data_IF_235971278987
#
_entry.id   IF_235971278987
#
_cell.length_a   1.000
_cell.length_b   1.000
_cell.length_c   1.000
_cell.angle_alpha   90.00
_cell.angle_beta   90.00
_cell.angle_gamma   90.00
#
_symmetry.space_group_name_H-M   'P 1'
#
loop_
_entity.id
_entity.type
_entity.pdbx_description
1 polymer ?
#
# COMPACT_ATOMS: atom_id res chain seq x y z
N UNK A 1 -44.97 -5.95 14.61
CA UNK A 1 -43.71 -4.90 14.09
C UNK A 1 -42.68 -5.36 13.71
N UNK A 2 -42.64 -6.21 12.77
CA UNK A 2 -41.41 -6.73 11.89
C UNK A 2 -40.21 -6.05 11.73
N UNK A 3 -38.99 -6.06 12.64
CA UNK A 3 -38.16 -5.35 11.86
C UNK A 3 -37.11 -6.06 10.76
N UNK A 4 -36.99 -5.39 9.98
CA UNK A 4 -36.32 -5.84 8.45
C UNK A 4 -34.93 -5.72 9.20
N UNK A 5 -33.99 -6.60 9.38
CA UNK A 5 -32.78 -6.75 9.57
C UNK A 5 -31.61 -6.11 8.15
N UNK A 6 -30.87 -5.40 7.86
CA UNK A 6 -30.30 -5.21 6.69
C UNK A 6 -29.74 -6.18 5.89
N UNK A 7 -29.83 -6.35 4.91
CA UNK A 7 -29.30 -7.22 3.92
C UNK A 7 -27.96 -6.44 3.75
N UNK A 8 -27.08 -7.82 3.84
CA UNK A 8 -25.90 -7.12 3.51
C UNK A 8 -25.27 -7.01 2.44
N UNK A 9 -24.62 -6.01 2.16
CA UNK A 9 -23.62 -5.45 1.30
C UNK A 9 -23.27 -6.58 0.27
N UNK A 10 -23.43 -7.29 -0.91
CA UNK A 10 -22.43 -8.12 -1.55
C UNK A 10 -21.52 -8.20 -2.07
N UNK A 11 -20.62 -8.43 -1.38
CA UNK A 11 -19.06 -8.15 -2.24
C UNK A 11 -18.75 -8.00 -3.60
N UNK A 12 -18.90 -6.83 -3.67
CA UNK A 12 -19.21 -6.90 -5.62
C UNK A 12 -17.81 -7.57 -6.12
N UNK A 13 -17.87 -8.44 -6.95
CA UNK A 13 -17.14 -9.25 -7.91
C UNK A 13 -16.32 -8.42 -8.83
N UNK A 14 -15.48 -7.59 -8.30
CA UNK A 14 -14.01 -6.91 -8.18
C UNK A 14 -13.51 -7.67 -9.98
N UNK A 15 -14.06 -6.95 -10.85
CA UNK A 15 -13.56 -7.94 -12.88
C UNK A 15 -12.11 -7.94 -12.46
N UNK A 16 -11.44 -9.39 -12.17
CA UNK A 16 -10.05 -9.57 -12.17
C UNK A 16 -9.71 -9.34 -13.89
N UNK A 17 -9.09 -8.28 -14.37
CA UNK A 17 -8.57 -8.27 -15.64
C UNK A 17 -7.54 -9.39 -15.72
N UNK A 18 -7.95 -10.23 -16.47
CA UNK A 18 -6.60 -11.27 -16.11
C UNK A 18 -5.23 -11.35 -16.96
N UNK A 19 -4.85 -11.43 -15.15
CA UNK A 19 -3.10 -11.70 -15.80
C UNK A 19 -2.81 -12.78 -14.83
N UNK A 20 -2.17 -13.94 -14.94
CA UNK A 20 -2.05 -15.03 -13.98
C UNK A 20 -1.74 -13.96 -13.21
N UNK A 21 -2.16 -14.71 -11.73
CA UNK A 21 -1.88 -14.38 -10.42
C UNK A 21 0.23 -14.29 -10.68
N UNK A 22 0.65 -13.57 -10.49
CA UNK A 22 2.29 -13.79 -9.50
C UNK A 22 2.16 -14.69 -8.48
N UNK A 23 2.62 -15.54 -8.69
CA UNK A 23 2.85 -16.19 -7.55
C UNK A 23 3.37 -16.18 -6.84
N UNK A 24 3.32 -15.94 -5.12
CA UNK A 24 3.47 -15.36 -3.83
C UNK A 24 4.31 -16.13 -3.70
N UNK A 25 5.88 -16.42 -3.04
CA UNK A 25 6.70 -17.27 -2.68
C UNK A 25 6.80 -17.19 -1.16
N UNK A 26 7.07 -18.03 -0.77
CA UNK A 26 7.65 -18.09 0.29
C UNK A 26 8.35 -17.57 1.18
N UNK A 27 8.41 -17.42 2.51
CA UNK A 27 9.62 -16.41 3.45
C UNK A 27 10.93 -17.24 2.96
N UNK A 28 11.31 -18.41 3.32
CA UNK A 28 12.40 -18.64 2.94
C UNK A 28 12.95 -18.74 1.27
N UNK A 29 11.92 -18.65 0.69
CA UNK A 29 13.14 -18.33 -1.28
C UNK A 29 12.84 -17.30 -0.83
N UNK A 30 12.15 -16.14 -0.71
CA UNK A 30 12.19 -14.89 -0.57
C UNK A 30 13.64 -14.52 0.09
N UNK A 31 14.17 -15.29 1.19
CA UNK A 31 15.34 -14.30 1.93
C UNK A 31 16.46 -15.28 0.93
N UNK A 32 15.92 -16.59 0.64
CA UNK A 32 17.30 -17.10 -0.53
C UNK A 32 17.40 -16.30 -1.75
N UNK A 33 16.53 -15.28 -2.06
CA UNK A 33 16.99 -14.99 -3.90
C UNK A 33 17.58 -13.22 -2.98
N UNK A 34 17.00 -13.25 -2.08
CA UNK A 34 18.16 -11.73 -1.24
C UNK A 34 19.22 -11.81 -0.97
N UNK A 35 19.68 -13.05 -0.46
CA UNK A 35 21.49 -12.97 0.14
C UNK A 35 21.66 -13.46 -1.64
N UNK A 36 21.44 -14.20 -2.66
CA UNK A 36 22.02 -14.48 -3.47
C UNK A 36 23.11 -13.26 -4.03
N UNK A 37 22.19 -12.27 -4.06
CA UNK A 37 22.58 -10.49 -4.58
C UNK A 37 22.26 -10.48 -6.18
N UNK A 38 22.16 -11.85 -6.37
CA UNK A 38 22.05 -11.33 -8.31
C UNK A 38 20.96 -10.76 -8.55
N UNK A 39 20.93 -9.66 -8.55
CA UNK A 39 19.62 -8.98 -9.61
C UNK A 39 18.18 -8.75 -9.16
N UNK A 40 17.97 -9.09 -7.40
CA UNK A 40 16.91 -9.15 -6.55
C UNK A 40 16.95 -8.00 -6.23
N UNK A 41 15.85 -7.42 -6.40
CA UNK A 41 14.89 -6.12 -5.55
C UNK A 41 13.86 -6.14 -4.70
N UNK A 42 13.99 -5.95 -3.91
CA UNK A 42 13.10 -5.97 -2.67
C UNK A 42 12.19 -4.24 -2.75
N UNK A 43 10.86 -4.63 -2.73
CA UNK A 43 10.12 -3.69 -2.98
C UNK A 43 9.03 -3.70 -1.92
N UNK A 44 8.59 -2.39 -0.97
CA UNK A 44 7.95 -3.03 -0.13
C UNK A 44 6.96 -1.48 -0.24
N UNK A 45 5.57 -1.97 -0.78
CA UNK A 45 4.60 -1.02 -1.19
C UNK A 45 3.53 -1.00 0.13
N UNK A 46 3.68 -1.29 1.24
CA UNK A 46 3.04 -0.95 2.30
C UNK A 46 2.93 0.75 3.18
N UNK A 47 2.32 0.48 3.95
CA UNK A 47 2.07 1.84 4.81
C UNK A 47 3.48 2.17 5.20
N UNK A 48 4.01 4.18 5.19
CA UNK A 48 5.19 4.57 5.25
C UNK A 48 5.55 4.32 6.93
N UNK A 49 4.70 4.53 7.44
CA UNK A 49 4.97 4.61 9.27
C UNK A 49 5.79 2.79 9.45
N UNK A 50 4.32 2.04 9.09
CA UNK A 50 5.02 0.12 9.36
C UNK A 50 6.29 0.25 9.04
N UNK A 51 6.89 0.60 7.38
CA UNK A 51 7.94 0.31 6.54
C UNK A 51 9.17 1.09 7.60
N UNK A 52 8.83 2.30 7.83
CA UNK A 52 9.38 3.29 9.13
C UNK A 52 10.03 1.98 10.70
N UNK A 53 9.02 1.83 11.03
CA UNK A 53 9.37 1.50 12.31
C UNK A 53 10.28 -0.27 12.01
N UNK A 54 9.81 -1.27 10.86
CA UNK A 54 10.64 -2.27 10.32
C UNK A 54 10.19 -2.83 9.44
N UNK A 55 11.33 -3.37 8.55
CA UNK A 55 11.12 -3.65 7.32
C UNK A 55 12.28 -4.84 7.26
N UNK A 56 12.41 -5.45 5.71
CA UNK A 56 13.10 -6.33 5.25
C UNK A 56 14.51 -5.45 4.75
N UNK A 57 15.79 -6.03 5.12
CA UNK A 57 17.11 -5.48 5.11
C UNK A 57 16.93 -4.79 3.89
N UNK A 58 17.16 -3.22 3.34
CA UNK A 58 17.57 -3.09 1.86
C UNK A 58 16.29 -3.06 0.90
N UNK A 59 15.37 -3.35 1.26
CA UNK A 59 13.68 -2.97 1.02
C UNK A 59 13.91 -1.73 0.32
N UNK A 60 13.52 -1.63 -0.60
CA UNK A 60 12.88 0.26 -1.15
C UNK A 60 11.68 0.35 -1.07
N UNK A 61 11.03 1.35 0.09
CA UNK A 61 9.82 2.08 -0.34
C UNK A 61 9.55 2.78 -0.76
N UNK A 62 8.54 2.38 -1.42
CA UNK A 62 7.34 3.21 -2.69
C UNK A 62 6.04 3.27 -2.22
N UNK A 63 5.16 4.11 -2.01
CA UNK A 63 3.96 4.12 -2.26
C UNK A 63 3.38 3.30 -3.80
N UNK A 64 2.56 2.09 -3.96
CA UNK A 64 2.28 2.15 -5.11
C UNK A 64 1.90 2.17 -6.63
N UNK A 65 1.37 3.73 -6.20
CA UNK A 65 1.41 4.65 -7.34
C UNK A 65 2.24 5.37 -8.63
N UNK A 66 3.68 5.18 -7.34
CA UNK A 66 5.02 6.16 -7.90
C UNK A 66 6.17 4.29 -8.40
N UNK A 67 5.18 3.18 -8.01
CA UNK A 67 6.31 2.05 -9.05
C UNK A 67 6.73 1.85 -10.40
N UNK A 68 5.75 2.84 -11.19
CA UNK A 68 6.64 3.24 -12.76
C UNK A 68 7.83 4.28 -11.99
N UNK A 69 8.22 4.80 -11.20
CA UNK A 69 9.44 5.35 -10.96
C UNK A 69 10.46 4.46 -10.63
N UNK A 70 10.05 3.85 -9.92
CA UNK A 70 10.81 2.33 -9.40
C UNK A 70 11.55 2.21 -10.81
N UNK A 71 10.81 1.48 -11.60
CA UNK A 71 11.33 0.81 -12.95
C UNK A 71 12.39 2.02 -13.80
N UNK A 72 11.92 3.20 -13.58
CA UNK A 72 13.25 4.08 -14.36
C UNK A 72 14.63 4.05 -13.14
N UNK A 73 14.76 3.97 -12.42
CA UNK A 73 16.04 3.43 -11.45
C UNK A 73 16.62 2.12 -11.39
N UNK A 74 15.61 1.43 -11.74
CA UNK A 74 15.91 -0.18 -11.67
C UNK A 74 15.50 -1.15 -12.84
N UNK A 75 16.42 -0.35 -13.93
CA UNK A 75 15.73 -1.07 -15.23
C UNK A 75 16.45 -2.40 -15.67
N UNK A 76 17.33 -3.09 -14.90
CA UNK A 76 17.55 -3.97 -15.25
C UNK A 76 17.18 -4.98 -14.38
N UNK A 77 16.68 -4.81 -13.53
CA UNK A 77 16.02 -5.88 -12.57
C UNK A 77 15.73 -7.59 -13.02
N UNK A 78 16.21 -8.18 -12.44
CA UNK A 78 15.99 -9.85 -13.05
C UNK A 78 15.14 -10.20 -12.06
N UNK A 79 14.60 -10.05 -10.97
CA UNK A 79 14.20 -10.74 -9.97
C UNK A 79 13.39 -9.47 -8.95
N UNK A 80 12.22 -8.98 -8.72
CA UNK A 80 10.96 -8.48 -7.85
C UNK A 80 10.30 -9.02 -7.02
N UNK A 81 10.71 -8.55 -6.10
CA UNK A 81 10.17 -9.52 -4.68
C UNK A 81 9.65 -8.12 -3.83
N UNK A 82 7.97 -8.14 -3.88
CA UNK A 82 7.05 -7.41 -3.52
C UNK A 82 6.74 -7.87 -1.91
N UNK A 83 6.35 -6.67 -0.88
CA UNK A 83 6.65 -7.40 0.50
C UNK A 83 5.75 -6.13 1.35
N UNK A 84 4.66 -6.16 1.85
CA UNK A 84 3.68 -5.33 2.64
C UNK A 84 3.52 -5.89 3.77
N UNK A 85 2.89 -5.06 5.16
CA UNK A 85 2.40 -5.60 5.88
C UNK A 85 1.17 -6.77 5.58
N UNK A 86 0.36 -6.39 4.49
CA UNK A 86 -1.32 -7.47 4.38
C UNK A 86 -0.54 -7.72 2.70
N UNK A 87 0.14 -8.82 2.85
CA UNK A 87 -0.10 -9.76 1.29
C UNK A 87 -0.62 -9.57 0.06
N UNK A 88 -1.87 -9.48 -0.10
CA UNK A 88 -3.29 -8.68 -0.88
C UNK A 88 -2.65 -6.99 -1.74
N UNK A 89 -1.88 -6.95 -0.34
CA UNK A 89 -1.44 -5.37 -1.00
C UNK A 89 -0.27 -5.17 -2.38
N UNK A 90 1.01 -6.19 -1.54
CA UNK A 90 1.99 -6.73 -2.40
C UNK A 90 1.60 -7.63 -3.66
N UNK A 91 0.43 -8.12 -3.45
CA UNK A 91 0.01 -9.07 -4.46
C UNK A 91 -0.50 -8.35 -5.87
N UNK A 92 -1.50 -7.58 -5.32
CA UNK A 92 -2.02 -6.50 -6.47
C UNK A 92 -0.77 -5.21 -6.88
N UNK A 93 0.65 -5.04 -6.19
CA UNK A 93 1.65 -4.50 -6.39
C UNK A 93 2.21 -5.12 -7.32
N UNK A 94 2.38 -6.71 -7.34
CA UNK A 94 3.14 -7.82 -8.21
C UNK A 94 2.72 -7.76 -9.33
N UNK A 95 1.00 -7.81 -9.98
CA UNK A 95 0.78 -7.51 -11.02
C UNK A 95 1.11 -6.19 -11.61
N UNK A 96 1.17 -5.22 -11.10
CA UNK A 96 1.65 -3.97 -12.01
C UNK A 96 2.67 -3.58 -12.04
N UNK A 97 3.86 -4.20 -11.37
CA UNK A 97 5.23 -4.66 -11.40
C UNK A 97 5.45 -5.89 -12.75
N UNK A 98 5.13 -6.83 -12.94
CA UNK A 98 4.68 -7.67 -13.78
C UNK A 98 4.87 -7.01 -15.02
N UNK A 99 3.74 -5.48 -15.01
CA UNK A 99 3.18 -5.31 -16.45
C UNK A 99 4.31 -4.30 -16.78
N UNK A 100 5.25 -3.54 -15.82
CA UNK A 100 6.38 -2.75 -15.86
C UNK A 100 7.88 -3.61 -16.40
N UNK A 101 7.96 -4.57 -15.80
CA UNK A 101 9.13 -5.41 -16.00
C UNK A 101 8.63 -6.69 -16.50
N UNK A 102 8.31 -6.98 -17.75
CA UNK A 102 7.93 -7.98 -18.46
C UNK A 102 9.16 -8.92 -18.48
N UNK A 103 9.90 -9.05 -18.44
CA UNK A 103 11.25 -9.93 -18.86
C UNK A 103 11.97 -9.75 -17.37
N UNK A 104 11.49 -9.51 -16.07
CA UNK A 104 12.12 -10.32 -14.57
C UNK A 104 10.50 -11.12 -14.09
N UNK A 105 11.40 -11.67 -13.04
CA UNK A 105 10.54 -12.75 -12.04
C UNK A 105 9.82 -11.74 -11.06
N UNK A 106 8.78 -11.85 -11.22
CA UNK A 106 7.68 -10.71 -9.79
C UNK A 106 7.40 -11.67 -9.39
N UNK A 107 7.51 -11.61 -7.94
CA UNK A 107 6.73 -12.36 -6.66
C UNK A 107 6.25 -11.56 -5.61
N UNK A 108 5.54 -11.53 -4.94
CA UNK A 108 5.12 -11.01 -3.58
C UNK A 108 5.55 -12.05 -2.36
N UNK A 109 5.92 -12.00 -1.41
CA UNK A 109 6.20 -12.59 -0.37
C UNK A 109 4.85 -13.23 0.62
N UNK A 110 4.57 -14.36 0.60
CA UNK A 110 3.14 -14.71 1.58
C UNK A 110 2.73 -14.67 2.94
N UNK A 111 2.54 -14.05 3.57
CA UNK A 111 2.04 -13.19 5.00
C UNK A 111 3.48 -11.52 4.44
N UNK A 112 3.84 -11.49 4.32
CA UNK A 112 4.02 -10.19 3.36
C UNK A 112 5.58 -9.94 4.73
N UNK A 113 5.75 -9.00 5.52
CA UNK A 113 6.86 -8.76 6.66
C UNK A 113 6.32 -8.73 7.66
N UNK A 114 5.19 -9.31 7.86
CA UNK A 114 5.06 -9.93 9.76
C UNK A 114 5.73 -11.62 9.58
N UNK A 115 5.26 -12.26 8.18
CA UNK A 115 5.42 -13.36 8.54
C UNK A 115 7.18 -13.41 8.05
N UNK A 116 8.08 -12.49 7.50
CA UNK A 116 9.45 -12.56 7.64
C UNK A 116 9.88 -12.27 8.84
N UNK A 117 9.48 -11.31 10.10
CA UNK A 117 9.29 -11.34 11.07
C UNK A 117 9.24 -12.46 12.26
N UNK A 118 8.06 -13.31 11.85
CA UNK A 118 7.88 -14.42 12.56
C UNK A 118 8.57 -15.32 12.16
N UNK A 119 9.50 -15.36 10.61
CA UNK A 119 10.12 -16.73 10.67
C UNK A 119 11.48 -15.99 11.32
N UNK A 120 11.64 -14.66 12.47
CA UNK A 120 12.80 -14.48 13.03
C UNK A 120 14.41 -13.98 12.49
N UNK A 121 13.92 -13.68 10.46
CA UNK A 121 14.71 -12.98 9.90
C UNK A 121 14.73 -11.79 10.12
N UNK A 122 16.31 -10.99 9.87
CA UNK A 122 16.42 -9.68 10.01
C UNK A 122 15.50 -8.34 9.80
N UNK A 123 15.36 -7.61 10.82
CA UNK A 123 15.09 -6.58 9.84
C UNK A 123 15.57 -4.75 10.50
N UNK A 124 15.16 -4.29 9.63
CA UNK A 124 15.63 -2.86 9.50
C UNK A 124 14.33 -2.10 10.05
N UNK A 125 15.13 -0.71 10.62
CA UNK A 125 14.09 0.88 10.90
C UNK A 125 14.30 1.94 10.15
N UNK A 126 13.78 2.78 10.00
CA UNK A 126 14.06 3.83 9.61
C UNK A 126 13.50 3.80 8.04
N UNK A 127 13.99 5.05 7.09
CA UNK A 127 13.34 5.08 5.42
C UNK A 127 14.93 5.59 4.73
N UNK A 128 15.99 4.73 4.38
CA UNK A 128 17.22 4.76 4.24
C UNK A 128 17.42 4.43 2.82
N UNK A 129 15.71 3.86 1.96
CA UNK A 129 16.00 3.38 0.87
C UNK A 129 14.41 4.06 0.60
N UNK A 130 13.92 4.91 0.84
CA UNK A 130 12.75 5.57 0.11
C UNK A 130 12.83 6.17 -1.12
N UNK A 131 12.23 6.08 -2.34
CA UNK A 131 11.91 6.35 -3.38
C UNK A 131 10.94 7.30 -3.97
N UNK A 132 10.05 7.38 -2.73
CA UNK A 132 8.97 8.43 -3.03
C UNK A 132 9.39 9.24 -1.64
N UNK A 133 8.04 10.35 -1.82
CA UNK A 133 7.61 11.27 -0.44
C UNK A 133 6.81 10.30 0.28
N UNK A 134 6.91 10.70 1.67
CA UNK A 134 5.99 10.06 2.42
C UNK A 134 4.57 10.57 2.43
N UNK A 135 3.44 10.88 1.37
CA UNK A 135 2.64 10.74 1.51
C UNK A 135 1.41 10.15 0.90
N UNK A 136 1.60 9.20 1.81
CA UNK A 136 0.58 7.98 1.75
C UNK A 136 -0.15 7.86 2.82
N UNK A 137 0.18 8.54 4.00
CA UNK A 137 -1.28 8.56 5.05
C UNK A 137 -1.04 9.95 5.27
N UNK A 138 -2.53 9.89 5.05
CA UNK A 138 -2.91 11.73 5.45
C UNK A 138 -3.61 11.28 7.06
N UNK A 139 -2.68 12.38 7.88
CA UNK A 139 -2.94 12.76 9.16
C UNK A 139 -4.20 13.64 9.50
N UNK A 140 -5.05 12.92 10.37
CA UNK A 140 -6.09 14.13 11.11
C UNK A 140 -5.40 14.92 11.94
N UNK A 141 -5.75 16.34 12.29
CA UNK A 141 -5.07 16.79 13.52
C UNK A 141 -5.03 16.13 14.83
N UNK A 142 -6.49 15.76 14.84
CA UNK A 142 -6.74 15.01 16.48
C UNK A 142 -5.88 13.62 16.27
N UNK A 143 -5.64 12.96 15.63
CA UNK A 143 -4.96 11.60 15.76
C UNK A 143 -3.08 12.19 15.59
N UNK A 144 -3.09 13.53 15.74
CA UNK A 144 -1.50 13.72 15.86
C UNK A 144 -1.71 14.21 17.28
N UNK A 145 -0.79 13.95 17.99
CA UNK A 145 -0.51 14.54 19.62
C UNK A 145 0.13 15.58 19.73
N UNK A 146 1.39 15.95 18.30
CA UNK A 146 1.71 17.27 18.09
C UNK A 146 0.89 18.00 17.32
N UNK A 147 -0.04 17.78 16.70
CA UNK A 147 -0.76 19.12 16.05
C UNK A 147 -1.40 20.28 16.39
N UNK A 148 -1.19 21.43 15.80
CA UNK A 148 -0.66 22.82 16.07
C UNK A 148 -2.81 23.14 16.30
N UNK A 149 -2.81 24.06 17.29
CA UNK A 149 -4.50 24.33 17.00
C UNK A 149 -4.76 25.27 16.33
N UNK A 150 -3.61 26.03 14.90
CA UNK A 150 -4.04 26.12 13.75
C UNK A 150 -4.23 25.05 12.46
N UNK A 151 -3.60 23.98 12.92
CA UNK A 151 -4.29 22.96 12.18
C UNK A 151 -5.21 21.91 12.47
N UNK A 152 -6.24 22.20 13.56
CA UNK A 152 -7.25 21.41 14.17
C UNK A 152 -8.20 22.45 13.88
N UNK A 153 -7.91 24.31 13.72
CA UNK A 153 -9.08 24.81 13.35
C UNK A 153 -9.21 24.89 11.72
N UNK A 154 -7.83 24.82 11.14
CA UNK A 154 -8.04 24.81 9.39
C UNK A 154 -8.69 23.00 8.71
N UNK A 155 -8.28 21.86 10.00
CA UNK A 155 -9.34 20.87 9.57
C UNK A 155 -11.22 21.33 9.85
N UNK A 156 -11.17 21.93 11.19
CA UNK A 156 -13.03 22.49 11.34
C UNK A 156 -13.91 23.29 10.65
N UNK A 157 -12.78 24.09 9.61
CA UNK A 157 -12.93 24.97 8.44
C UNK A 157 -12.90 24.45 7.21
N UNK A 158 -12.62 22.91 7.25
CA UNK A 158 -12.58 22.70 5.94
C UNK A 158 -13.27 22.06 5.88
N UNK A 159 -13.99 21.32 6.88
CA UNK A 159 -15.06 20.24 7.35
C UNK A 159 -16.32 21.00 7.53
N UNK A 160 -16.60 21.86 7.47
CA UNK A 160 -17.61 22.79 7.47
C UNK A 160 -17.93 23.17 6.14
N UNK A 161 -16.51 23.44 5.48
CA UNK A 161 -16.80 23.93 3.96
C UNK A 161 -17.21 22.88 3.12
N UNK A 162 -17.43 21.06 3.35
CA UNK A 162 -17.60 20.18 2.84
C UNK A 162 -18.92 19.90 1.86
N UNK A 163 -19.86 20.52 2.27
CA UNK A 163 -21.50 20.42 2.33
C UNK A 163 -20.96 21.44 0.82
N UNK A 164 -20.89 22.81 1.13
CA UNK A 164 -21.12 23.83 0.09
C UNK A 164 -20.19 23.42 -1.14
N UNK A 165 -18.94 22.85 -1.38
CA UNK A 165 -18.16 21.56 -2.05
C UNK A 165 -18.72 20.73 -2.98
N UNK A 166 -19.50 19.80 -2.14
CA UNK A 166 -20.50 18.54 -2.84
C UNK A 166 -20.92 19.46 -3.93
N UNK A 167 -22.07 20.33 -3.13
CA UNK A 167 -22.65 21.04 -3.74
C UNK A 167 -22.50 21.60 -4.86
N UNK A 168 -21.15 22.35 -5.28
CA UNK A 168 -20.57 23.00 -6.18
C UNK A 168 -20.00 22.28 -7.08
N UNK A 169 -19.83 20.91 -6.53
CA UNK A 169 -19.37 20.03 -7.72
C UNK A 169 -20.05 19.26 -8.20
N UNK A 170 -21.37 19.11 -8.01
CA UNK A 170 -22.44 18.35 -8.85
C UNK A 170 -22.02 17.29 -9.38
N UNK A 171 -21.59 16.18 -9.18
CA UNK A 171 -21.17 14.73 -9.18
C UNK A 171 -21.94 14.08 -8.48
N UNK A 172 -22.58 14.22 -7.22
CA UNK A 172 -23.43 12.92 -6.61
C UNK A 172 -24.45 13.78 -6.12
N UNK A 173 -25.56 13.23 -6.27
CA UNK A 173 -26.85 13.29 -6.14
C UNK A 173 -27.62 12.97 -4.63
N UNK A 174 -27.37 13.59 -3.52
CA UNK A 174 -27.50 13.36 -2.06
C UNK A 174 -29.22 13.96 -1.91
N UNK A 175 -30.16 12.89 -1.60
CA UNK A 175 -31.17 13.72 -0.87
C UNK A 175 -30.86 13.04 0.82
N UNK A 176 -31.39 13.80 1.83
CA UNK A 176 -31.33 14.13 2.86
C UNK A 176 -33.21 13.73 2.79
N UNK A 177 -33.37 12.59 3.65
CA UNK A 177 -34.95 12.05 4.11
C UNK A 177 -34.92 12.81 5.12
N UNK A 178 -36.13 13.67 4.59
CA UNK A 178 -36.75 14.37 5.56
C UNK A 178 -37.09 13.41 7.16
N UNK A 179 -37.18 13.39 8.68
CA UNK A 179 -38.31 12.43 9.47
C UNK A 179 -39.03 12.61 9.56
#
# INVERSE_FOLDING_TARGET
ASVLAPQGLTEGEGRTVGHAPTGGVSVSEAALWLESGIGALCINVGDSNLHRARHIPGAKWVARAYLPRVRAFYPQAERIILTAEQSAHAALAAQDAHSLWPDATVSFIRGGTPAWEKACLPLEAGMPCALCAEDDIWYRPYTDLNASKEAMQGYFDWESGLVDKIRADGCVNFSVKSR
#
